data_IF_834804181548
#
_entry.id   IF_834804181548
#
_cell.length_a   1.000
_cell.length_b   1.000
_cell.length_c   1.000
_cell.angle_alpha   90.00
_cell.angle_beta   90.00
_cell.angle_gamma   90.00
#
_symmetry.space_group_name_H-M   'P 1'
#
loop_
_entity.id
_entity.type
_entity.pdbx_description
1 polymer ?
#
# COMPACT_ATOMS: atom_id res chain seq x y z
N UNK A 1 3.14 7.00 6.68
CA UNK A 1 3.91 6.19 7.63
C UNK A 1 4.30 5.08 6.66
N UNK A 2 5.38 4.57 7.01
CA UNK A 2 6.37 3.65 6.18
C UNK A 2 6.37 2.25 7.35
N UNK A 3 6.06 1.31 6.86
CA UNK A 3 5.89 0.19 7.50
C UNK A 3 7.24 -0.90 6.76
N UNK A 4 7.98 -1.66 7.04
CA UNK A 4 8.78 -2.39 7.20
C UNK A 4 8.43 -3.96 6.83
N UNK A 5 8.27 -5.16 5.84
CA UNK A 5 7.22 -6.31 6.22
C UNK A 5 8.59 -7.34 6.40
N UNK A 6 7.88 -8.62 6.14
CA UNK A 6 8.64 -9.39 5.83
C UNK A 6 9.72 -9.52 4.68
N UNK A 7 10.98 -9.95 4.32
CA UNK A 7 11.51 -10.18 3.51
C UNK A 7 11.94 -9.10 2.55
N UNK A 8 12.35 -8.45 3.49
CA UNK A 8 12.37 -6.49 2.74
C UNK A 8 11.20 -5.89 2.35
N UNK A 9 10.14 -6.30 1.88
CA UNK A 9 9.05 -5.59 1.50
C UNK A 9 8.34 -4.37 2.69
N UNK A 10 8.18 -3.35 1.52
CA UNK A 10 8.25 -2.33 2.06
C UNK A 10 6.34 -1.82 1.94
N UNK A 11 5.73 -1.16 3.06
CA UNK A 11 4.47 -1.14 2.56
C UNK A 11 4.46 1.01 2.94
N UNK A 12 3.79 1.79 2.47
CA UNK A 12 3.41 2.87 2.79
C UNK A 12 1.79 2.97 3.26
N UNK A 13 1.58 3.31 4.17
CA UNK A 13 0.52 3.89 4.70
C UNK A 13 0.00 5.10 4.80
N UNK A 14 -1.18 5.50 3.97
CA UNK A 14 -1.31 7.12 3.39
C UNK A 14 -3.12 7.04 4.04
N UNK A 15 -3.50 8.55 4.76
CA UNK A 15 -4.66 8.68 4.60
C UNK A 15 -5.15 8.55 3.79
N UNK A 16 -6.89 8.20 3.83
CA UNK A 16 -7.52 8.09 2.69
C UNK A 16 -7.75 9.42 1.93
N UNK A 17 -8.11 9.19 0.45
CA UNK A 17 -8.26 10.08 -0.22
C UNK A 17 -9.01 10.44 -1.04
N UNK A 18 -9.67 10.90 -1.72
CA UNK A 18 -10.48 10.80 -3.12
C UNK A 18 -9.86 10.39 -4.49
N UNK A 19 -10.95 10.07 -5.17
CA UNK A 19 -10.64 9.70 -6.33
C UNK A 19 -9.42 10.41 -7.69
N UNK A 20 -9.67 11.81 -7.14
CA UNK A 20 -8.68 12.89 -7.98
C UNK A 20 -7.15 12.45 -7.83
N UNK A 21 -7.01 12.31 -6.43
CA UNK A 21 -6.00 11.72 -5.82
C UNK A 21 -5.08 10.06 -6.33
N UNK A 22 -6.24 9.13 -6.96
CA UNK A 22 -5.88 8.11 -6.66
C UNK A 22 -4.96 7.36 -7.94
N UNK A 23 -5.14 8.47 -9.27
CA UNK A 23 -3.98 8.12 -10.29
C UNK A 23 -2.65 8.91 -10.00
N UNK A 24 -2.71 10.35 -9.39
CA UNK A 24 -1.15 10.06 -8.85
C UNK A 24 -0.23 9.23 -7.93
N UNK A 25 -1.35 8.74 -6.90
CA UNK A 25 -0.94 8.28 -5.60
C UNK A 25 -0.19 6.96 -6.35
N UNK A 26 -1.14 6.23 -7.44
CA UNK A 26 -0.37 5.04 -7.96
C UNK A 26 0.82 5.56 -8.84
N UNK A 27 0.80 6.31 -9.68
CA UNK A 27 2.61 6.68 -10.08
C UNK A 27 3.27 6.67 -9.42
N UNK A 28 3.04 7.58 -8.29
CA UNK A 28 4.04 7.81 -7.22
C UNK A 28 4.55 6.51 -6.25
N UNK A 29 3.78 5.54 -6.41
CA UNK A 29 3.81 4.48 -5.93
C UNK A 29 4.71 3.52 -6.86
N UNK A 30 4.59 3.56 -8.08
CA UNK A 30 5.35 3.00 -8.66
C UNK A 30 6.41 2.98 -9.06
N UNK A 31 6.71 4.41 -9.30
CA UNK A 31 8.28 5.21 -8.98
C UNK A 31 8.75 4.33 -8.06
N UNK A 32 7.95 4.76 -6.88
CA UNK A 32 9.10 4.45 -5.54
C UNK A 32 9.01 2.89 -5.54
N UNK A 33 8.65 2.09 -6.34
CA UNK A 33 8.94 0.45 -6.15
C UNK A 33 10.01 0.38 -7.38
N UNK A 34 10.00 1.11 -8.31
CA UNK A 34 11.01 0.82 -9.05
C UNK A 34 12.55 1.60 -8.70
N UNK A 35 12.54 2.62 -7.92
CA UNK A 35 13.33 3.28 -7.32
C UNK A 35 14.10 2.35 -5.99
N UNK A 36 12.95 1.39 -5.15
CA UNK A 36 13.63 0.65 -4.49
C UNK A 36 13.31 -0.77 -4.69
N UNK A 37 13.58 -1.09 -5.77
CA UNK A 37 13.86 -2.40 -6.50
C UNK A 37 15.03 -3.28 -5.73
N UNK A 38 15.35 -4.78 -5.95
CA UNK A 38 14.19 -5.35 -5.80
C UNK A 38 13.30 -5.52 -4.85
N UNK A 39 13.51 -4.97 -4.03
CA UNK A 39 12.69 -4.57 -2.52
C UNK A 39 11.13 -4.46 -3.07
N UNK A 40 9.93 -5.12 -2.55
CA UNK A 40 8.61 -5.09 -3.01
C UNK A 40 8.04 -3.69 -2.35
N UNK A 41 7.47 -2.49 -2.68
CA UNK A 41 7.06 -1.58 -2.25
C UNK A 41 5.85 -1.19 -2.73
N UNK A 42 4.48 -1.04 -1.96
CA UNK A 42 3.08 -0.76 -2.44
C UNK A 42 2.72 -0.15 -0.99
N UNK A 43 1.68 0.48 -1.39
CA UNK A 43 0.80 1.64 -0.82
C UNK A 43 -0.82 1.38 -0.31
N UNK A 44 -1.01 1.45 0.80
CA UNK A 44 -2.48 1.16 1.39
C UNK A 44 -2.80 2.90 1.61
N UNK A 45 -4.46 2.80 1.66
CA UNK A 45 -5.02 4.18 2.00
C UNK A 45 -5.84 3.78 2.86
N UNK A 46 -5.47 3.93 3.76
CA UNK A 46 -7.11 3.81 5.26
C UNK A 46 -6.74 4.70 6.58
N UNK A 47 -7.64 4.98 6.99
CA UNK A 47 -7.41 5.26 8.29
C UNK A 47 -8.22 4.17 9.40
N UNK A 48 -8.37 2.85 9.07
CA UNK A 48 -9.33 1.68 9.97
C UNK A 48 -7.63 1.14 10.42
N UNK A 49 -7.54 1.04 12.04
CA UNK A 49 -6.09 0.18 12.42
C UNK A 49 -6.08 -1.73 11.95
N UNK A 50 -7.70 -1.74 11.94
CA UNK A 50 -7.84 -3.25 11.60
C UNK A 50 -7.67 -3.57 10.14
N UNK A 51 -8.24 -2.90 9.22
CA UNK A 51 -8.07 -2.65 7.41
C UNK A 51 -6.42 -2.80 7.45
N UNK A 52 -5.90 -1.84 8.15
CA UNK A 52 -4.55 -1.61 7.93
C UNK A 52 -3.80 -3.00 8.47
N UNK A 53 -4.05 -3.47 9.40
CA UNK A 53 -3.12 -4.69 10.15
C UNK A 53 -3.46 -5.66 8.66
N UNK A 54 -4.64 -5.62 8.20
CA UNK A 54 -4.95 -7.39 7.41
C UNK A 54 -4.20 -7.07 6.11
N UNK A 55 -3.67 -5.80 5.45
CA UNK A 55 -3.27 -5.68 3.75
C UNK A 55 -1.95 -5.67 4.31
N UNK A 56 -1.41 -5.15 5.58
CA UNK A 56 0.31 -5.43 5.66
C UNK A 56 -0.04 -7.24 6.16
N UNK A 57 -0.25 -7.66 6.61
CA UNK A 57 -0.18 -9.05 6.23
C UNK A 57 -0.33 -10.11 5.13
N UNK A 58 -1.40 -9.15 4.19
CA UNK A 58 -1.27 -9.94 2.98
C UNK A 58 -0.27 -9.24 2.22
N UNK A 59 0.27 -8.08 2.17
CA UNK A 59 1.01 -7.73 1.04
C UNK A 59 2.86 -8.24 1.67
N UNK A 60 2.86 -8.44 3.24
CA UNK A 60 3.87 -9.42 3.32
C UNK A 60 4.02 -10.95 3.26
N UNK A 61 2.98 -11.24 3.17
CA UNK A 61 2.90 -12.65 2.18
C UNK A 61 2.64 -12.70 0.64
N UNK A 62 2.39 -11.80 0.12
CA UNK A 62 2.14 -11.79 -1.79
C UNK A 62 3.54 -11.35 -2.01
N UNK A 63 4.28 -12.61 -2.54
CA UNK A 63 5.31 -12.57 -2.93
C UNK A 63 5.93 -11.40 -4.49
N UNK A 64 5.34 -11.39 -5.56
CA UNK A 64 5.45 -10.89 -6.94
C UNK A 64 4.79 -9.80 -6.63
N UNK A 65 3.70 -8.92 -5.42
CA UNK A 65 3.08 -7.89 -5.52
C UNK A 65 4.04 -6.66 -5.18
N UNK A 66 3.98 -5.78 -6.13
CA UNK A 66 5.13 -4.44 -5.70
C UNK A 66 4.37 -3.23 -6.69
N UNK A 67 4.64 -2.58 -6.52
CA UNK A 67 4.13 -0.99 -7.46
C UNK A 67 2.63 -0.65 -7.19
N UNK A 68 1.57 -2.03 -6.06
CA UNK A 68 0.39 -1.58 -6.29
C UNK A 68 0.12 -0.54 -5.16
N UNK A 69 -1.75 0.65 -5.75
CA UNK A 69 -2.12 1.44 -4.15
C UNK A 69 -3.47 0.93 -4.39
N UNK A 70 -3.67 0.22 -2.82
CA UNK A 70 -4.56 -0.28 -2.65
C UNK A 70 -5.90 0.55 -1.32
N UNK A 71 -6.50 1.66 -2.20
CA UNK A 71 -7.31 1.86 -1.41
C UNK A 71 -8.18 1.52 -0.60
N UNK A 72 -8.68 1.29 0.83
CA UNK A 72 -9.48 0.38 1.77
C UNK A 72 -10.33 1.60 2.34
N UNK A 73 -12.25 0.28 1.50
CA UNK A 73 -12.95 1.07 2.51
C UNK A 73 -13.36 0.42 3.26
N UNK A 74 -13.13 1.58 4.63
CA UNK A 74 -13.28 1.08 6.02
C UNK A 74 -14.92 0.96 6.20
N UNK A 75 -15.53 0.93 5.56
CA UNK A 75 -16.91 0.75 5.99
C UNK A 75 -17.71 -0.05 5.07
N UNK A 76 -17.32 -1.25 5.08
CA UNK A 76 -17.58 -2.10 4.29
C UNK A 76 -18.68 -1.57 3.46
N UNK A 77 -18.87 -0.72 3.65
CA UNK A 77 -19.51 0.38 3.05
C UNK A 77 -19.21 -0.15 1.72
N UNK A 78 -18.82 -0.68 1.68
CA UNK A 78 -19.04 -0.54 0.20
C UNK A 78 -19.91 0.06 -0.28
#
# INVERSE_FOLDING_TARGET
MQAKLAQGAIALVLPPADHDHAAWRLSAVQTLARENAPARLNAIASDDPAAIAEALAYLGAADGITGQYLPLDSVGAG
#
